data_IF_237897751817
#
_entry.id   IF_237897751817
#
_cell.length_a   1.000
_cell.length_b   1.000
_cell.length_c   1.000
_cell.angle_alpha   90.00
_cell.angle_beta   90.00
_cell.angle_gamma   90.00
#
_symmetry.space_group_name_H-M   'P 1'
#
loop_
_entity.id
_entity.type
_entity.pdbx_description
1 polymer ?
#
# COMPACT_ATOMS: atom_id res chain seq x y z
N UNK A 1 3.02 9.67 5.79
CA UNK A 1 1.84 10.27 6.63
C UNK A 1 0.99 8.98 6.26
N UNK A 2 0.29 8.58 6.87
CA UNK A 2 -0.49 7.14 7.13
C UNK A 2 -2.10 8.08 7.54
N UNK A 3 -2.16 8.50 6.04
CA UNK A 3 -4.11 8.62 6.07
C UNK A 3 -4.92 7.37 6.65
N UNK A 4 -5.14 8.03 7.80
CA UNK A 4 -6.17 6.66 8.65
C UNK A 4 -7.45 7.49 7.48
N UNK A 5 -7.95 6.92 6.85
CA UNK A 5 -9.43 7.02 6.54
C UNK A 5 -10.10 6.89 7.98
N UNK A 6 -10.97 7.73 8.52
CA UNK A 6 -11.68 7.59 9.43
C UNK A 6 -12.85 6.35 8.99
N UNK A 7 -13.33 5.32 9.88
CA UNK A 7 -14.46 5.12 9.17
C UNK A 7 -15.65 6.13 9.42
N UNK A 8 -16.38 6.38 8.51
CA UNK A 8 -17.54 7.04 8.32
C UNK A 8 -17.37 8.51 7.23
N UNK A 9 -16.11 8.04 6.60
CA UNK A 9 -15.75 8.83 5.40
C UNK A 9 -15.90 8.09 4.16
N UNK A 10 -16.04 9.61 3.05
CA UNK A 10 -16.34 8.78 1.48
C UNK A 10 -15.04 9.17 0.87
N UNK A 11 -14.22 8.07 0.98
CA UNK A 11 -12.65 8.03 0.00
C UNK A 11 -13.39 8.23 -0.81
N UNK A 12 -12.24 9.16 -1.51
CA UNK A 12 -12.00 9.16 -3.54
C UNK A 12 -11.00 8.64 -3.76
N UNK A 13 -10.94 7.90 -4.72
CA UNK A 13 -9.74 6.21 -5.85
C UNK A 13 -9.04 8.07 -6.51
N UNK A 14 -7.67 7.79 -6.20
CA UNK A 14 -6.88 8.42 -7.51
C UNK A 14 -6.53 8.08 -8.48
N UNK A 15 -6.63 8.30 -9.63
CA UNK A 15 -6.10 7.81 -10.69
C UNK A 15 -4.97 8.77 -11.37
N UNK A 16 -4.14 8.06 -11.94
CA UNK A 16 -3.48 8.78 -13.05
C UNK A 16 -4.44 9.23 -13.92
N UNK A 17 -3.31 9.98 -14.93
CA UNK A 17 -3.90 10.57 -16.23
C UNK A 17 -3.94 9.62 -17.39
N UNK A 18 -3.24 8.03 -17.10
CA UNK A 18 -3.21 6.98 -17.71
C UNK A 18 -4.50 6.45 -17.15
N UNK A 19 -5.37 6.95 -16.15
CA UNK A 19 -7.02 6.52 -15.59
C UNK A 19 -6.11 4.92 -14.88
N UNK A 20 -4.64 4.76 -14.42
CA UNK A 20 -4.54 3.61 -13.45
C UNK A 20 -4.47 4.49 -11.77
N UNK A 21 -4.31 3.21 -10.93
CA UNK A 21 -4.27 3.99 -9.49
C UNK A 21 -2.79 4.44 -9.38
N UNK A 22 -3.07 5.75 -8.81
CA UNK A 22 -1.11 6.11 -8.31
C UNK A 22 -1.08 5.29 -7.82
N UNK A 23 -1.21 4.56 -7.19
CA UNK A 23 -0.81 3.20 -6.28
C UNK A 23 -1.53 2.50 -6.04
N UNK A 24 -1.36 0.94 -6.18
CA UNK A 24 -2.34 0.04 -5.61
C UNK A 24 -1.85 -0.76 -3.94
N UNK A 25 -0.94 -0.20 -3.40
CA UNK A 25 -0.94 -1.01 -2.21
C UNK A 25 0.01 0.13 -1.41
N UNK A 26 0.12 1.06 -0.44
CA UNK A 26 -1.82 1.40 -0.36
C UNK A 26 -2.48 1.89 -1.38
N UNK A 27 -4.07 1.79 -1.35
CA UNK A 27 -4.55 2.09 -2.65
C UNK A 27 -4.46 3.73 -2.38
N UNK A 28 -4.01 4.64 -3.61
CA UNK A 28 -4.04 5.80 -3.67
C UNK A 28 -5.59 6.40 -2.96
N UNK A 29 -6.12 6.63 -1.75
CA UNK A 29 -7.10 7.46 -1.79
C UNK A 29 -7.01 8.81 -1.45
N UNK A 30 -8.08 9.85 -1.35
CA UNK A 30 -7.79 10.97 -1.02
C UNK A 30 -9.27 11.31 -0.27
N UNK A 31 -9.58 11.74 0.80
CA UNK A 31 -11.02 12.49 1.34
C UNK A 31 -11.45 13.01 0.72
N UNK A 32 -12.65 13.36 0.47
CA UNK A 32 -13.68 13.95 -0.31
C UNK A 32 -13.96 15.60 -0.83
N UNK A 33 -13.44 15.83 0.58
CA UNK A 33 -12.41 17.56 0.86
C UNK A 33 -11.75 17.55 0.23
N UNK A 34 -10.32 16.56 0.02
CA UNK A 34 -9.48 17.47 -1.12
C UNK A 34 -9.49 16.95 -2.48
N UNK A 35 -10.38 16.12 -2.38
CA UNK A 35 -10.88 15.64 -3.54
C UNK A 35 -11.34 16.83 -4.41
N UNK A 36 -12.76 17.60 -3.83
CA UNK A 36 -12.83 18.88 -4.08
C UNK A 36 -12.08 19.92 -4.30
N UNK A 37 -11.54 20.33 -3.52
CA UNK A 37 -11.16 21.05 -3.67
C UNK A 37 -9.82 20.93 -4.57
N UNK A 38 -9.53 19.58 -5.36
CA UNK A 38 -8.52 19.34 -6.46
C UNK A 38 -9.18 19.58 -7.73
N UNK A 39 -10.70 19.53 -7.63
CA UNK A 39 -11.55 19.86 -8.79
C UNK A 39 -11.92 21.30 -8.71
N UNK A 40 -11.50 22.47 -7.72
CA UNK A 40 -12.13 23.65 -8.28
C UNK A 40 -10.63 23.97 -8.15
N UNK A 41 -9.58 23.59 -7.86
CA UNK A 41 -8.50 23.94 -8.19
C UNK A 41 -7.90 23.49 -9.72
N UNK A 42 -9.05 23.08 -10.42
CA UNK A 42 -8.64 22.68 -11.71
C UNK A 42 -7.30 21.42 -12.07
N UNK A 43 -7.35 20.78 -10.71
CA UNK A 43 -6.12 19.41 -10.94
C UNK A 43 -6.79 18.73 -11.50
N UNK A 44 -7.87 18.02 -10.95
CA UNK A 44 -8.66 16.45 -11.21
C UNK A 44 -9.24 16.74 -11.82
N UNK A 45 -9.93 15.55 -13.14
CA UNK A 45 -11.18 15.34 -13.22
C UNK A 45 -12.17 14.14 -12.55
N UNK A 46 -13.27 14.91 -12.36
CA UNK A 46 -13.78 13.58 -12.08
C UNK A 46 -14.59 12.73 -13.10
N UNK A 47 -14.28 11.05 -12.79
CA UNK A 47 -14.61 10.45 -13.58
C UNK A 47 -15.97 9.50 -12.80
N UNK A 48 -16.25 9.23 -11.38
CA UNK A 48 -17.42 8.70 -11.10
C UNK A 48 -17.87 9.40 -9.89
N UNK A 49 -18.96 9.41 -9.60
CA UNK A 49 -19.82 10.14 -8.37
C UNK A 49 -20.28 8.74 -7.09
N UNK A 50 -19.99 9.03 -5.89
CA UNK A 50 -20.72 8.72 -5.24
C UNK A 50 -22.35 9.12 -5.65
N UNK A 51 -23.31 8.36 -5.16
CA UNK A 51 -24.75 8.33 -4.92
C UNK A 51 -24.93 9.80 -3.38
N UNK A 52 -24.52 10.44 -3.36
CA UNK A 52 -24.61 11.67 -2.30
C UNK A 52 -24.08 12.97 -2.67
N UNK A 53 -24.70 13.82 -2.50
CA UNK A 53 -24.78 15.53 -2.84
C UNK A 53 -23.76 15.77 -1.19
N UNK A 54 -23.03 16.92 -0.87
CA UNK A 54 -22.85 17.99 -0.11
C UNK A 54 -22.97 19.30 -0.85
N UNK A 55 -23.66 19.75 0.41
CA UNK A 55 -24.63 21.11 0.16
C UNK A 55 -23.97 22.18 0.85
N UNK A 56 -23.68 23.31 0.41
CA UNK A 56 -23.17 25.10 1.09
C UNK A 56 -24.25 25.84 1.01
N UNK A 57 -24.46 27.30 1.49
CA UNK A 57 -25.43 27.53 1.38
C UNK A 57 -25.96 28.55 -0.10
N UNK A 58 -24.90 28.47 -0.91
CA UNK A 58 -24.82 28.95 -2.19
C UNK A 58 -23.89 27.74 -3.17
N UNK A 59 -24.68 26.26 -3.02
CA UNK A 59 -23.55 25.43 -3.70
C UNK A 59 -24.13 24.10 -3.10
N UNK A 60 -24.24 23.10 -4.27
CA UNK A 60 -24.03 21.61 -4.17
C UNK A 60 -23.55 21.03 -5.21
N UNK A 61 -22.84 19.90 -4.96
CA UNK A 61 -21.66 18.99 -5.61
C UNK A 61 -22.13 17.81 -4.71
N UNK A 62 -21.87 16.79 -6.21
CA UNK A 62 -22.37 15.38 -5.97
C UNK A 62 -20.89 15.04 -5.31
N UNK A 63 -20.88 13.69 -4.15
CA UNK A 63 -19.28 13.36 -4.20
C UNK A 63 -18.67 13.21 -5.51
N UNK A 64 -17.54 12.93 -5.47
CA UNK A 64 -16.43 12.37 -6.63
C UNK A 64 -16.13 11.04 -5.83
N UNK A 65 -16.19 9.49 -6.53
CA UNK A 65 -16.15 8.79 -5.51
C UNK A 65 -14.45 7.84 -6.71
N UNK A 66 -14.36 8.74 -7.59
CA UNK A 66 -13.65 8.61 -8.31
C UNK A 66 -12.42 9.97 -9.36
N UNK A 67 -10.90 10.28 -9.17
CA UNK A 67 -10.50 11.29 -9.77
C UNK A 67 -9.58 10.69 -10.38
N UNK A 68 -9.44 11.57 -11.51
CA UNK A 68 -8.24 11.26 -12.44
C UNK A 68 -7.45 12.59 -12.45
N UNK A 69 -5.58 13.02 -12.05
CA UNK A 69 -5.24 13.62 -12.50
C UNK A 69 -4.90 14.16 -14.04
N UNK A 70 -5.04 15.59 -14.33
CA UNK A 70 -5.14 16.05 -15.44
C UNK A 70 -3.67 16.14 -16.09
N UNK A 71 -2.65 15.83 -14.83
CA UNK A 71 -1.19 15.96 -15.19
C UNK A 71 -0.74 14.42 -14.84
N UNK A 72 0.06 13.56 -16.15
CA UNK A 72 0.40 12.83 -15.41
C UNK A 72 1.67 12.36 -14.63
N UNK A 73 1.65 11.49 -13.71
CA UNK A 73 2.81 10.93 -12.56
C UNK A 73 3.08 10.34 -12.88
N UNK A 74 4.41 10.37 -13.10
CA UNK A 74 6.25 9.36 -13.75
C UNK A 74 5.55 7.93 -12.52
N UNK A 75 5.24 6.82 -12.76
CA UNK A 75 5.70 5.97 -11.27
C UNK A 75 7.06 5.85 -10.99
N UNK A 76 7.27 5.35 -9.59
CA UNK A 76 8.58 5.42 -9.07
C UNK A 76 8.55 3.79 -9.58
N UNK A 77 9.70 3.70 -10.14
CA UNK A 77 10.60 2.67 -10.45
C UNK A 77 10.94 1.75 -9.31
N UNK A 78 11.48 2.19 -8.45
CA UNK A 78 12.18 1.42 -7.24
C UNK A 78 11.16 1.79 -5.98
N UNK A 79 10.40 0.89 -4.93
CA UNK A 79 9.45 1.26 -3.84
C UNK A 79 10.05 1.44 -2.88
N UNK A 80 9.65 2.50 -2.27
CA UNK A 80 10.13 2.84 -0.99
C UNK A 80 10.13 2.00 -0.20
N UNK A 81 11.58 2.15 0.63
CA UNK A 81 11.73 1.19 1.74
C UNK A 81 11.11 1.56 3.24
N UNK A 82 9.75 0.96 3.29
CA UNK A 82 8.70 1.20 4.39
C UNK A 82 8.37 0.01 4.68
N UNK A 83 7.74 0.13 5.89
CA UNK A 83 7.09 -0.77 6.76
C UNK A 83 6.29 -1.92 5.88
N UNK A 84 5.44 -1.49 6.20
CA UNK A 84 4.29 -1.58 4.59
C UNK A 84 4.87 -2.53 3.53
N UNK A 85 5.73 -1.91 2.56
CA UNK A 85 6.15 -2.59 1.58
C UNK A 85 7.43 -3.56 1.77
N UNK A 86 8.19 -3.89 2.90
CA UNK A 86 8.47 -5.09 3.59
C UNK A 86 7.62 -6.07 3.88
N UNK A 87 6.58 -5.36 4.25
CA UNK A 87 5.57 -6.69 5.21
C UNK A 87 4.76 -7.44 3.82
N UNK A 88 4.54 -6.07 2.62
CA UNK A 88 3.90 -6.71 1.54
C UNK A 88 4.99 -7.55 0.67
N UNK A 89 6.32 -7.64 0.57
CA UNK A 89 7.02 -7.83 0.18
C UNK A 89 7.35 -9.32 0.67
N UNK A 90 6.93 -9.58 1.94
CA UNK A 90 7.18 -10.71 3.13
C UNK A 90 5.46 -11.61 2.56
N UNK A 91 4.89 -10.75 2.09
CA UNK A 91 2.99 -11.53 2.09
C UNK A 91 3.07 -11.63 3.60
N UNK A 92 2.79 -10.71 4.34
CA UNK A 92 2.58 -10.44 6.00
C UNK A 92 2.36 -11.56 6.29
N UNK A 93 3.47 -12.53 6.74
CA UNK A 93 3.83 -13.28 7.31
C UNK A 93 5.56 -13.07 7.76
N UNK A 94 5.80 -14.04 9.18
CA UNK A 94 6.90 -14.14 9.74
C UNK A 94 7.92 -14.80 8.88
N UNK A 95 9.04 -14.86 8.43
CA UNK A 95 10.16 -15.14 7.48
C UNK A 95 10.92 -16.24 8.13
N UNK A 96 10.74 -16.28 9.78
CA UNK A 96 11.01 -17.97 10.34
C UNK A 96 9.64 -18.55 10.41
N UNK A 97 8.53 -18.51 10.77
CA UNK A 97 7.90 -19.36 11.48
C UNK A 97 6.27 -19.59 10.47
N UNK A 98 5.87 -18.42 9.68
CA UNK A 98 5.21 -18.13 8.96
C UNK A 98 4.05 -17.85 9.52
N UNK A 99 3.77 -17.47 11.25
CA UNK A 99 2.50 -16.79 11.72
C UNK A 99 2.65 -15.17 11.13
N UNK A 100 1.57 -15.11 10.78
CA UNK A 100 0.95 -14.03 10.38
C UNK A 100 0.28 -12.45 11.44
N UNK A 101 0.34 -12.77 12.73
CA UNK A 101 0.34 -11.93 13.73
C UNK A 101 0.89 -11.09 14.33
N UNK A 102 1.32 -10.34 15.00
CA UNK A 102 2.20 -9.36 15.95
C UNK A 102 3.51 -9.59 15.11
N UNK A 103 3.31 -8.56 13.47
CA UNK A 103 4.48 -8.86 12.71
C UNK A 103 4.88 -7.20 13.28
N UNK A 104 6.57 -7.51 13.19
CA UNK A 104 7.63 -6.81 13.51
C UNK A 104 8.96 -6.71 12.71
N UNK A 105 9.88 -5.86 12.59
CA UNK A 105 10.99 -6.01 12.22
C UNK A 105 11.99 -6.66 12.47
N UNK A 106 12.62 -7.56 11.79
CA UNK A 106 13.61 -7.96 12.41
C UNK A 106 14.83 -7.75 11.55
N UNK A 107 16.32 -7.53 11.73
CA UNK A 107 17.33 -7.28 11.06
C UNK A 107 18.43 -8.87 11.35
N UNK A 108 18.14 -9.49 9.97
CA UNK A 108 19.37 -10.78 9.77
C UNK A 108 20.36 -10.67 10.59
N UNK A 109 21.35 -9.61 10.20
CA UNK A 109 22.56 -9.02 10.90
C UNK A 109 21.73 -7.97 11.87
N UNK A 110 22.18 -8.18 13.08
CA UNK A 110 22.07 -6.79 14.06
C UNK A 110 23.14 -5.84 14.09
N UNK A 111 22.50 -4.82 13.92
CA UNK A 111 22.55 -3.03 13.95
C UNK A 111 24.00 -3.56 14.61
N UNK A 112 24.53 -3.84 15.82
CA UNK A 112 25.15 -4.10 16.84
C UNK A 112 26.02 -5.19 16.42
N UNK A 113 25.97 -5.36 15.14
CA UNK A 113 27.02 -6.59 14.43
C UNK A 113 27.01 -5.80 12.88
N UNK A 114 26.62 -4.50 12.88
CA UNK A 114 27.23 -3.83 11.25
C UNK A 114 25.89 -4.06 10.45
N UNK A 115 25.10 -4.73 11.04
CA UNK A 115 23.81 -4.85 10.06
C UNK A 115 23.11 -3.07 9.88
N UNK A 116 22.83 -3.30 8.31
CA UNK A 116 22.63 -2.11 7.65
C UNK A 116 20.76 -2.24 7.63
N UNK A 117 20.30 -0.96 7.87
CA UNK A 117 18.50 -0.96 7.53
C UNK A 117 18.34 -0.86 6.34
N UNK A 118 18.61 -1.73 5.35
CA UNK A 118 18.12 -2.16 4.00
C UNK A 118 16.94 -3.15 3.78
N UNK A 119 16.82 -3.00 2.40
CA UNK A 119 16.13 -4.29 1.44
C UNK A 119 16.86 -5.85 1.88
N UNK A 120 17.77 -5.73 1.56
CA UNK A 120 18.76 -7.09 1.52
C UNK A 120 18.89 -7.55 3.01
N UNK A 121 18.80 -6.74 4.43
CA UNK A 121 18.95 -6.77 5.57
C UNK A 121 17.48 -7.09 6.91
N UNK A 122 16.57 -6.76 6.27
CA UNK A 122 15.17 -6.64 7.08
C UNK A 122 14.55 -7.77 6.69
N UNK A 123 13.58 -8.41 7.67
CA UNK A 123 12.09 -9.56 7.17
C UNK A 123 11.86 -8.69 7.68
N UNK A 124 10.26 -9.37 7.78
CA UNK A 124 9.00 -9.72 8.74
C UNK A 124 9.68 -10.89 9.30
N UNK A 125 9.48 -10.77 10.74
CA UNK A 125 9.86 -11.52 11.88
C UNK A 125 7.85 -11.06 12.69
N UNK A 126 7.12 -12.32 13.55
CA UNK A 126 6.62 -11.92 14.78
C UNK A 126 7.30 -11.76 15.81
N UNK A 127 6.91 -10.74 16.63
CA UNK A 127 7.59 -10.66 17.96
C UNK A 127 7.92 -11.74 18.72
N UNK A 128 7.94 -12.88 18.88
CA UNK A 128 8.15 -14.03 19.45
C UNK A 128 9.56 -14.64 18.60
N UNK A 129 9.26 -14.92 17.51
CA UNK A 129 10.41 -15.35 16.88
C UNK A 129 11.77 -14.07 16.87
N UNK A 130 11.16 -12.65 16.70
CA UNK A 130 12.00 -11.45 16.77
C UNK A 130 13.03 -11.79 18.29
N UNK A 131 11.88 -11.94 19.26
CA UNK A 131 12.50 -11.72 20.90
C UNK A 131 13.65 -13.03 20.57
N UNK A 132 13.13 -14.58 20.27
CA UNK A 132 14.28 -15.26 20.35
C UNK A 132 15.22 -15.03 19.47
N UNK A 133 15.50 -14.40 18.51
CA UNK A 133 16.47 -14.27 17.40
C UNK A 133 17.32 -13.00 18.80
N UNK A 134 16.62 -12.02 18.64
CA UNK A 134 17.44 -11.04 19.15
C UNK A 134 18.53 -10.45 18.77
N UNK A 135 19.85 -10.47 19.34
CA UNK A 135 21.06 -10.11 18.99
C UNK A 135 21.84 -10.92 18.28
N UNK A 136 21.45 -11.88 17.86
CA UNK A 136 22.29 -12.65 17.39
C UNK A 136 21.69 -13.01 15.79
N UNK A 137 23.20 -13.61 14.93
CA UNK A 137 23.34 -13.83 13.47
C UNK A 137 22.24 -14.96 13.44
N UNK A 138 22.40 -15.10 12.30
CA UNK A 138 21.55 -16.13 11.84
C UNK A 138 22.43 -17.69 12.23
N UNK A 139 23.19 -17.99 11.95
CA UNK A 139 24.29 -19.25 12.65
C UNK A 139 24.31 -19.03 14.33
N UNK A 140 24.47 -17.66 14.66
CA UNK A 140 24.41 -18.05 16.33
C UNK A 140 22.89 -18.10 17.20
N UNK A 141 22.02 -17.89 16.44
CA UNK A 141 20.23 -17.79 16.55
C UNK A 141 19.88 -19.33 16.05
N UNK A 142 20.56 -20.34 14.98
CA UNK A 142 20.02 -20.85 14.46
C UNK A 142 18.86 -20.67 13.51
N UNK A 143 18.86 -19.54 13.49
CA UNK A 143 17.34 -19.27 12.61
C UNK A 143 17.40 -18.46 11.72
N UNK A 144 17.26 -19.11 10.44
CA UNK A 144 17.51 -18.55 8.69
C UNK A 144 15.97 -17.89 8.41
N UNK A 145 15.98 -17.06 7.72
CA UNK A 145 14.23 -16.89 6.93
C UNK A 145 14.28 -18.01 5.99
N UNK A 146 13.06 -17.80 5.95
CA UNK A 146 12.69 -18.74 4.52
C UNK A 146 12.87 -18.30 3.47
N UNK A 147 13.07 -16.99 3.17
CA UNK A 147 13.12 -16.41 1.98
C UNK A 147 14.54 -15.37 2.38
N UNK A 148 15.74 -15.42 1.82
CA UNK A 148 16.24 -14.25 1.58
C UNK A 148 16.04 -12.99 1.67
N UNK A 149 15.95 -11.98 2.02
CA UNK A 149 15.88 -10.91 1.70
C UNK A 149 16.45 -9.85 0.33
N UNK A 150 15.05 -9.27 -0.22
CA UNK A 150 16.22 -8.46 -1.68
C UNK A 150 15.02 -7.18 -2.04
N UNK A 151 15.64 -6.43 -2.60
CA UNK A 151 15.01 -5.25 -3.06
C UNK A 151 13.85 -5.58 -3.93
N UNK A 152 12.25 -5.26 -4.03
CA UNK A 152 11.58 -6.17 -4.63
C UNK A 152 11.46 -4.75 -5.55
N UNK A 153 10.99 -4.85 -6.94
CA UNK A 153 10.75 -4.32 -8.03
C UNK A 153 9.17 -3.79 -7.38
N UNK A 154 8.70 -2.75 -8.14
CA UNK A 154 7.12 -2.27 -7.91
C UNK A 154 6.08 -3.35 -8.45
N UNK A 155 6.17 -4.04 -9.91
CA UNK A 155 5.53 -5.18 -10.03
C UNK A 155 5.39 -6.06 -8.92
N UNK A 156 6.51 -6.64 -8.90
CA UNK A 156 6.34 -7.57 -7.21
C UNK A 156 5.60 -7.53 -5.95
N UNK A 157 5.69 -6.34 -5.49
CA UNK A 157 5.12 -5.48 -4.70
C UNK A 157 3.50 -5.54 -5.08
N UNK A 158 2.87 -4.99 -6.25
CA UNK A 158 1.76 -5.14 -6.77
C UNK A 158 1.10 -6.27 -6.81
N UNK A 159 1.75 -7.96 -7.68
CA UNK A 159 1.69 -8.81 -7.66
C UNK A 159 1.06 -9.46 -6.40
N UNK A 160 1.96 -9.63 -5.14
CA UNK A 160 1.84 -9.78 -3.79
C UNK A 160 0.84 -8.87 -3.28
N UNK A 161 0.71 -7.68 -3.50
CA UNK A 161 -0.58 -6.79 -3.02
C UNK A 161 -2.09 -7.24 -3.61
N UNK A 162 -1.61 -7.93 -4.72
CA UNK A 162 -3.13 -8.31 -4.78
C UNK A 162 -3.76 -9.38 -4.07
N UNK A 163 -2.77 -10.05 -3.40
CA UNK A 163 -3.60 -11.10 -2.12
C UNK A 163 -4.18 -10.80 -1.38
N UNK A 164 -3.93 -9.62 -0.89
CA UNK A 164 -4.17 -8.81 0.09
C UNK A 164 -5.31 -7.79 0.11
N UNK A 165 -6.64 -8.01 -1.12
CA UNK A 165 -7.04 -6.53 -1.41
C UNK A 165 -7.43 -5.69 0.37
N UNK A 166 -7.66 -4.26 -0.08
CA UNK A 166 -8.17 -3.91 0.54
C UNK A 166 -9.05 -4.41 1.54
N UNK A 167 -9.95 -4.00 2.90
CA UNK A 167 -11.15 -4.21 3.86
C UNK A 167 -12.10 -3.67 3.02
N UNK A 168 -12.15 -2.81 2.29
CA UNK A 168 -13.53 -2.07 2.11
C UNK A 168 -13.15 -1.15 0.02
N UNK A 169 -13.55 -1.53 -0.74
CA UNK A 169 -13.97 -1.70 -2.58
C UNK A 169 -15.32 -1.19 -2.55
N UNK A 170 -15.39 0.65 -3.38
CA UNK A 170 -16.46 0.98 -3.24
C UNK A 170 -16.85 0.19 -4.82
N UNK A 171 -17.95 -0.50 -5.22
CA UNK A 171 -18.30 -1.06 -6.59
C UNK A 171 -17.57 -0.22 -8.08
N UNK A 172 -17.52 1.23 -7.86
CA UNK A 172 -17.30 2.48 -8.66
C UNK A 172 -15.60 2.29 -8.96
N UNK A 173 -15.31 1.92 -8.22
CA UNK A 173 -13.58 1.51 -8.32
C UNK A 173 -12.96 0.44 -9.44
N UNK A 174 -14.11 -0.94 -9.24
CA UNK A 174 -13.62 -2.11 -9.58
C UNK A 174 -13.18 -1.83 -10.98
N UNK A 175 -13.40 -1.55 -11.85
CA UNK A 175 -12.98 -1.43 -13.28
C UNK A 175 -11.55 -0.94 -13.08
N UNK A 176 -11.25 -0.41 -12.52
CA UNK A 176 -9.93 0.96 -12.28
C UNK A 176 -8.64 0.02 -11.50
N UNK A 177 -9.23 -0.95 -10.70
CA UNK A 177 -8.11 -1.97 -9.68
C UNK A 177 -7.81 -3.31 -10.29
N UNK A 178 -8.56 -3.59 -11.50
CA UNK A 178 -8.54 -5.50 -12.21
C UNK A 178 -8.71 -5.16 -13.48
N UNK A 179 -8.53 -4.01 -14.01
CA UNK A 179 -8.74 -3.90 -15.66
C UNK A 179 -7.34 -4.92 -16.48
N UNK A 180 -5.89 -5.11 -15.56
CA UNK A 180 -5.25 -5.79 -16.06
C UNK A 180 -5.69 -7.35 -16.01
N UNK A 181 -6.67 -7.82 -14.87
CA UNK A 181 -6.52 -9.05 -15.01
C UNK A 181 -6.92 -9.99 -15.99
N UNK A 182 -6.44 -11.02 -16.51
CA UNK A 182 -6.84 -11.88 -17.01
C UNK A 182 -8.07 -12.61 -17.24
N UNK A 183 -8.78 -12.55 -18.38
CA UNK A 183 -10.23 -12.97 -18.23
C UNK A 183 -10.08 -14.66 -18.78
N UNK A 184 -10.69 -15.08 -17.61
CA UNK A 184 -10.64 -16.46 -18.03
C UNK A 184 -11.58 -16.95 -18.83
N UNK A 185 -11.33 -17.92 -19.86
CA UNK A 185 -11.85 -18.18 -21.14
C UNK A 185 -13.27 -19.19 -20.89
#
# INVERSE_FOLDING_TARGET
MNAHVSQGGWPVLVLNADFRPLSYYPLSLWSWQDAIKAVFLDRVNIVEHYDRAVRSPSFEIQLPSVVSLKSFVKPTTHPAFTRFNVFLRDRFVCQYCSANDDLTFDHIIPRSKGGQTTWENVVAACSPCNLRKGNLTPQQARMFPRQFPFAPTVHQLHRNGRLFPPNYLHDSWLDYLYWDTELEP
#
